data_IF_401971292985
#
_entry.id   IF_401971292985
#
_cell.length_a   1.000
_cell.length_b   1.000
_cell.length_c   1.000
_cell.angle_alpha   90.00
_cell.angle_beta   90.00
_cell.angle_gamma   90.00
#
_symmetry.space_group_name_H-M   'P 1'
#
loop_
_entity.id
_entity.type
_entity.pdbx_description
1 polymer ?
#
# COMPACT_ATOMS: atom_id res chain seq x y z
N UNK A 1 3.47 17.57 5.48
CA UNK A 1 3.04 18.36 6.84
C UNK A 1 2.52 17.48 7.58
N UNK A 2 2.73 17.22 8.76
CA UNK A 2 2.00 16.68 9.74
C UNK A 2 1.03 17.32 10.26
N UNK A 3 0.30 16.64 10.69
CA UNK A 3 -0.87 17.47 11.71
C UNK A 3 -1.50 16.39 12.58
N UNK A 4 -1.20 17.02 13.85
CA UNK A 4 -1.69 15.95 15.32
C UNK A 4 -2.75 16.74 15.85
N UNK A 5 -4.10 16.77 16.07
CA UNK A 5 -5.02 17.29 16.93
C UNK A 5 -5.47 18.18 16.15
N UNK A 6 -5.50 18.41 14.74
CA UNK A 6 -5.34 19.88 14.49
C UNK A 6 -4.45 20.96 14.11
N UNK A 7 -3.18 20.83 15.13
CA UNK A 7 -2.17 21.34 15.04
C UNK A 7 -0.92 20.84 14.36
N UNK A 8 -0.31 22.10 13.58
CA UNK A 8 0.77 21.45 12.94
C UNK A 8 2.00 21.02 13.84
N UNK A 9 2.23 20.02 13.42
CA UNK A 9 3.46 19.55 14.29
C UNK A 9 4.83 18.75 13.58
N UNK A 10 4.78 19.59 12.31
CA UNK A 10 6.08 19.19 11.38
C UNK A 10 5.96 19.62 10.26
N UNK A 11 6.64 20.47 9.50
CA UNK A 11 6.81 20.75 8.04
C UNK A 11 8.13 20.67 7.06
N UNK A 12 8.46 20.07 6.45
CA UNK A 12 9.71 20.09 5.41
C UNK A 12 9.33 20.08 4.23
N UNK A 13 10.01 20.74 3.08
CA UNK A 13 10.27 20.65 2.05
C UNK A 13 11.04 19.33 1.47
N UNK A 14 10.21 18.40 0.61
CA UNK A 14 10.85 17.30 -0.25
C UNK A 14 11.57 17.97 -1.48
N UNK A 15 12.77 17.73 -1.36
CA UNK A 15 13.17 18.61 -2.60
C UNK A 15 12.89 17.86 -3.66
N UNK A 16 13.05 16.20 -3.91
CA UNK A 16 12.75 15.00 -4.99
C UNK A 16 11.48 14.10 -4.80
N UNK A 17 10.82 13.96 -5.11
CA UNK A 17 9.91 12.57 -5.52
C UNK A 17 10.29 12.01 -6.54
N UNK A 18 10.09 10.76 -6.16
CA UNK A 18 9.34 9.74 -7.40
C UNK A 18 8.39 9.38 -7.95
N UNK A 19 8.47 9.50 -9.27
CA UNK A 19 6.92 9.68 -9.71
C UNK A 19 6.40 8.37 -10.49
N UNK A 20 6.99 7.53 -9.41
CA UNK A 20 6.47 6.23 -9.06
C UNK A 20 5.87 5.48 -8.27
N UNK A 21 5.67 4.36 -7.86
CA UNK A 21 5.28 3.52 -6.76
C UNK A 21 6.30 2.49 -6.81
N UNK A 22 6.74 2.21 -5.32
CA UNK A 22 7.60 0.86 -5.84
C UNK A 22 6.91 -0.21 -4.57
N UNK A 23 6.70 -1.35 -5.21
CA UNK A 23 5.56 -2.47 -4.62
C UNK A 23 5.99 -3.58 -4.51
N UNK A 24 6.50 -4.42 -3.44
CA UNK A 24 5.89 -5.68 -3.51
C UNK A 24 5.12 -5.51 -2.31
N UNK A 25 4.42 -4.49 -1.63
CA UNK A 25 3.87 -4.52 -0.49
C UNK A 25 2.26 -4.01 -1.04
N UNK A 26 1.43 -4.63 -0.92
CA UNK A 26 -0.11 -4.57 -1.04
C UNK A 26 -1.49 -4.15 -0.08
N UNK A 27 -1.63 -4.41 0.61
CA UNK A 27 -2.62 -4.27 1.73
C UNK A 27 -2.43 -4.51 3.11
N UNK A 28 -0.84 -4.17 4.11
CA UNK A 28 -0.88 -4.26 4.72
C UNK A 28 -1.40 -3.81 6.02
N UNK A 29 -1.83 -4.98 6.97
CA UNK A 29 -3.00 -4.92 8.42
C UNK A 29 -2.00 -4.76 9.59
N UNK A 30 -1.74 -3.98 10.67
CA UNK A 30 -1.15 -4.09 11.29
C UNK A 30 0.33 -3.74 11.52
N UNK A 31 0.55 -3.52 9.99
CA UNK A 31 2.32 -4.10 10.49
C UNK A 31 2.99 -3.55 8.76
N UNK A 32 3.93 -2.54 8.75
CA UNK A 32 4.49 -2.29 7.73
C UNK A 32 5.77 -3.13 7.67
N UNK A 33 6.06 -4.35 6.44
CA UNK A 33 6.87 -5.40 6.49
C UNK A 33 8.77 -4.76 5.67
N UNK A 34 8.65 -3.25 5.56
CA UNK A 34 9.88 -2.76 5.19
C UNK A 34 9.63 -1.50 4.10
N UNK A 35 10.85 -1.64 3.36
CA UNK A 35 11.40 -0.40 2.60
C UNK A 35 11.92 -0.85 1.38
N UNK A 36 11.89 -0.72 0.07
CA UNK A 36 12.55 -0.88 -1.04
C UNK A 36 13.55 0.21 -1.35
N UNK A 37 13.55 1.40 -0.39
CA UNK A 37 14.48 2.31 -1.00
C UNK A 37 15.16 2.84 0.12
N UNK A 38 15.15 2.15 1.56
CA UNK A 38 16.04 2.96 2.76
C UNK A 38 16.57 1.71 3.55
N UNK A 39 17.57 1.29 4.07
CA UNK A 39 18.23 0.08 4.44
C UNK A 39 18.52 0.22 5.99
N UNK A 40 17.77 1.49 6.52
CA UNK A 40 18.27 1.81 7.52
C UNK A 40 16.54 1.81 8.58
N UNK A 41 15.40 1.67 7.31
CA UNK A 41 14.04 0.94 8.01
C UNK A 41 14.33 -0.33 8.37
N UNK A 42 14.13 -0.41 10.32
CA UNK A 42 13.75 -1.51 10.95
C UNK A 42 12.50 -1.78 10.85
N UNK A 43 11.83 -2.67 9.80
CA UNK A 43 10.13 -3.66 10.19
C UNK A 43 11.00 -4.63 11.22
N UNK A 44 9.94 -5.18 11.43
CA UNK A 44 8.34 -5.25 11.77
C UNK A 44 7.89 -3.98 12.71
N UNK A 45 7.22 -2.83 12.11
CA UNK A 45 6.93 -1.78 13.20
C UNK A 45 5.14 -2.25 12.90
N UNK A 46 5.01 -3.33 14.36
CA UNK A 46 4.16 -4.10 14.66
C UNK A 46 2.97 -3.15 15.35
N UNK A 47 2.16 -2.90 15.02
CA UNK A 47 0.96 -1.81 16.09
C UNK A 47 0.67 -3.10 16.96
N UNK A 48 0.98 -2.51 18.13
CA UNK A 48 0.42 -2.96 19.38
C UNK A 48 -0.69 -3.04 20.59
N UNK A 49 -1.62 -2.45 19.47
CA UNK A 49 -3.08 -2.12 20.14
C UNK A 49 -3.70 -3.38 19.57
N UNK A 50 -4.81 -3.46 19.56
CA UNK A 50 -6.06 -3.82 19.21
C UNK A 50 -7.09 -3.47 18.14
N UNK A 51 -7.25 -4.40 16.93
CA UNK A 51 -8.50 -4.35 16.17
C UNK A 51 -9.48 -4.99 16.25
N UNK A 52 -10.62 -4.50 16.82
CA UNK A 52 -11.70 -5.05 16.89
C UNK A 52 -12.51 -5.68 15.57
N UNK A 53 -12.25 -5.16 14.79
CA UNK A 53 -13.18 -5.34 12.77
C UNK A 53 -11.86 -5.30 12.05
N UNK A 54 -11.81 -5.70 10.88
CA UNK A 54 -11.61 -5.48 9.64
C UNK A 54 -12.26 -6.02 9.12
N UNK A 55 -12.94 -5.41 7.65
CA UNK A 55 -14.20 -6.09 7.34
C UNK A 55 -13.63 -4.93 5.65
N UNK A 56 -13.29 -5.75 4.76
CA UNK A 56 -13.00 -5.70 2.92
C UNK A 56 -14.25 -6.11 2.45
N UNK A 57 -14.69 -5.18 2.06
CA UNK A 57 -16.25 -5.15 1.05
C UNK A 57 -16.19 -4.86 -0.45
N UNK A 58 -15.88 -6.16 -1.26
CA UNK A 58 -15.58 -6.28 -2.78
C UNK A 58 -16.86 -5.44 -3.17
N UNK A 59 -16.31 -4.72 -4.09
CA UNK A 59 -18.05 -4.41 -5.03
C UNK A 59 -18.23 -5.71 -6.11
N UNK A 60 -19.32 -4.93 -6.98
CA UNK A 60 -19.14 -6.29 -8.52
C UNK A 60 -17.78 -6.29 -8.72
N UNK A 61 -16.94 -7.13 -9.43
CA UNK A 61 -16.23 -7.27 -10.27
C UNK A 61 -16.43 -6.32 -11.70
N UNK A 62 -17.71 -6.21 -11.87
CA UNK A 62 -17.97 -5.85 -13.12
C UNK A 62 -17.31 -6.78 -14.90
N UNK A 63 -16.64 -7.96 -14.26
CA UNK A 63 -15.87 -8.47 -15.23
C UNK A 63 -16.75 -9.73 -15.13
N UNK A 64 -16.94 -10.39 -16.68
CA UNK A 64 -17.28 -11.68 -17.00
C UNK A 64 -16.12 -12.56 -16.92
N UNK A 65 -15.92 -14.33 -16.18
CA UNK A 65 -15.51 -14.65 -16.06
C UNK A 65 -14.08 -14.85 -16.98
N UNK A 66 -14.90 -14.73 -18.23
CA UNK A 66 -13.46 -14.94 -19.01
C UNK A 66 -12.59 -13.53 -19.55
N UNK A 67 -13.54 -12.49 -19.32
CA UNK A 67 -12.36 -11.02 -18.85
C UNK A 67 -11.51 -11.40 -17.49
N UNK A 68 -12.00 -12.01 -16.58
CA UNK A 68 -10.88 -12.26 -14.88
C UNK A 68 -9.97 -12.88 -15.91
N UNK A 69 -10.32 -13.86 -16.51
CA UNK A 69 -9.07 -14.56 -16.75
C UNK A 69 -8.31 -14.10 -17.87
N UNK A 70 -8.75 -13.35 -18.53
CA UNK A 70 -7.76 -12.87 -19.27
C UNK A 70 -6.71 -12.12 -19.22
N UNK A 71 -7.47 -10.95 -17.65
CA UNK A 71 -6.53 -9.96 -16.81
C UNK A 71 -5.85 -10.84 -16.03
N UNK A 72 -6.15 -12.28 -15.45
CA UNK A 72 -5.34 -12.63 -14.87
C UNK A 72 -3.90 -13.55 -15.47
N UNK A 73 -4.28 -13.59 -16.73
CA UNK A 73 -3.48 -14.40 -17.53
C UNK A 73 -2.40 -13.05 -18.27
N UNK A 74 -2.64 -11.80 -18.29
CA UNK A 74 -1.95 -10.44 -18.52
C UNK A 74 -0.94 -10.40 -17.31
N UNK A 75 -1.59 -10.31 -16.07
CA UNK A 75 -0.82 -9.66 -14.97
C UNK A 75 0.46 -11.07 -14.89
N UNK A 76 -0.06 -12.34 -14.85
CA UNK A 76 1.14 -13.57 -14.74
C UNK A 76 2.04 -13.15 -16.19
N UNK A 77 1.91 -13.03 -17.19
CA UNK A 77 2.89 -12.65 -18.26
C UNK A 77 3.63 -11.71 -18.07
N UNK A 78 3.25 -10.64 -16.73
CA UNK A 78 4.58 -9.09 -16.65
C UNK A 78 4.29 -8.45 -17.17
N UNK A 79 3.39 -8.42 -18.18
CA UNK A 79 2.89 -7.21 -19.52
C UNK A 79 1.75 -6.28 -18.60
N UNK A 80 3.33 -5.03 -18.95
CA UNK A 80 2.17 -3.65 -17.73
C UNK A 80 1.12 -3.50 -17.95
N UNK A 81 0.78 -2.59 -17.36
CA UNK A 81 -0.49 -1.81 -16.67
C UNK A 81 0.27 -0.32 -17.81
#
# INVERSE_FOLDING_TARGET
MLILDGKEVGKRRIERTVAGRFGIDTFGVCCDTGSPVCKEYKPPFAFTGQIGKVEIVLGDAGLSEAEERELQAKFHAGINY
#
